data_IF_853025021643
#
_entry.id   IF_853025021643
#
_cell.length_a   1.000
_cell.length_b   1.000
_cell.length_c   1.000
_cell.angle_alpha   90.00
_cell.angle_beta   90.00
_cell.angle_gamma   90.00
#
_symmetry.space_group_name_H-M   'P 1'
#
loop_
_entity.id
_entity.type
_entity.pdbx_description
1 polymer ?
#
# COMPACT_ATOMS: atom_id res chain seq x y z
N UNK A 1 18.62 6.99 12.09
CA UNK A 1 17.35 6.17 10.84
C UNK A 1 18.62 4.60 10.67
N UNK A 2 18.34 3.91 10.89
CA UNK A 2 18.74 2.45 10.53
C UNK A 2 18.66 2.61 8.86
N UNK A 3 19.95 2.45 8.66
CA UNK A 3 19.78 2.95 7.16
C UNK A 3 19.14 1.31 6.26
N UNK A 4 19.79 0.01 7.04
CA UNK A 4 18.64 -1.00 6.45
C UNK A 4 17.20 -0.87 6.55
N UNK A 5 16.67 -0.07 7.55
CA UNK A 5 15.11 -0.17 8.09
C UNK A 5 14.82 0.94 6.75
N UNK A 6 15.48 1.66 5.96
CA UNK A 6 14.88 2.93 5.30
C UNK A 6 15.06 1.68 4.06
N UNK A 7 15.99 1.18 3.55
CA UNK A 7 15.90 0.14 2.43
C UNK A 7 15.22 -0.67 2.37
N UNK A 8 14.58 -1.34 3.31
CA UNK A 8 13.30 -1.82 3.71
C UNK A 8 11.83 -1.14 2.95
N UNK A 9 12.05 0.00 3.61
CA UNK A 9 10.65 0.76 3.41
C UNK A 9 10.72 1.15 1.97
N UNK A 10 11.54 1.56 1.17
CA UNK A 10 12.15 1.91 -0.05
C UNK A 10 11.04 0.73 -1.13
N UNK A 11 12.04 -0.61 -0.55
CA UNK A 11 11.58 -1.99 -1.51
C UNK A 11 10.40 -2.01 -0.98
N UNK A 12 9.41 -2.12 0.25
CA UNK A 12 8.18 -2.83 0.48
C UNK A 12 7.60 -1.27 -0.44
N UNK A 13 7.64 -0.09 0.07
CA UNK A 13 6.62 0.77 -0.75
C UNK A 13 6.51 0.53 -2.63
N UNK A 14 8.02 0.28 -3.36
CA UNK A 14 7.78 0.36 -4.69
C UNK A 14 7.27 -1.09 -5.04
N UNK A 15 7.49 -2.15 -4.55
CA UNK A 15 6.73 -3.52 -4.47
C UNK A 15 5.61 -3.74 -4.05
N UNK A 16 4.63 -2.66 -3.11
CA UNK A 16 3.22 -2.29 -2.55
C UNK A 16 2.90 -1.40 -4.02
N UNK A 17 3.31 -0.47 -4.54
CA UNK A 17 2.80 0.64 -5.78
C UNK A 17 2.34 -0.33 -6.39
N UNK A 18 3.59 -1.42 -7.29
CA UNK A 18 3.67 -1.78 -8.79
C UNK A 18 2.32 -2.80 -8.56
N UNK A 19 2.80 -3.80 -6.94
CA UNK A 19 1.27 -4.93 -7.27
C UNK A 19 0.12 -4.18 -7.31
N UNK A 20 -0.58 -3.21 -6.53
CA UNK A 20 -1.14 -2.62 -6.17
C UNK A 20 -2.03 -1.55 -7.68
N UNK A 21 -0.80 -1.07 -8.10
CA UNK A 21 -1.27 -0.66 -9.72
C UNK A 21 -2.01 -1.53 -10.55
N UNK A 22 -1.01 -2.84 -10.61
CA UNK A 22 -1.31 -3.72 -11.36
C UNK A 22 -2.72 -4.44 -11.10
N UNK A 23 -2.63 -4.51 -9.74
CA UNK A 23 -4.15 -4.71 -9.64
C UNK A 23 -5.14 -4.03 -9.77
N UNK A 24 -5.71 -2.66 -10.08
CA UNK A 24 -6.13 -2.01 -10.89
C UNK A 24 -6.25 -1.37 -12.25
N UNK A 25 -4.80 -1.59 -12.70
CA UNK A 25 -4.69 -1.22 -14.51
C UNK A 25 -5.70 -2.11 -15.10
N UNK A 26 -6.42 -0.93 -16.28
CA UNK A 26 -7.06 -2.03 -17.23
C UNK A 26 -8.90 -2.60 -16.41
N UNK A 27 -8.89 -2.10 -15.22
CA UNK A 27 -10.00 -2.00 -14.22
C UNK A 27 -10.87 -1.02 -13.79
N UNK A 28 -11.94 -1.55 -14.26
CA UNK A 28 -13.01 -0.38 -13.19
C UNK A 28 -13.04 0.16 -11.99
N UNK A 29 -12.54 0.80 -11.15
CA UNK A 29 -12.17 0.81 -10.21
C UNK A 29 -13.24 0.86 -9.13
N UNK A 30 -13.72 -0.50 -8.16
CA UNK A 30 -14.95 -0.48 -7.88
C UNK A 30 -15.01 -0.49 -5.98
N UNK A 31 -15.67 -0.10 -4.88
CA UNK A 31 -15.85 -0.35 -4.01
C UNK A 31 -15.33 -1.89 -3.18
N UNK A 32 -15.80 -3.10 -3.96
CA UNK A 32 -15.41 -4.39 -3.64
C UNK A 32 -13.76 -4.50 -4.09
N UNK A 33 -12.93 -3.67 -4.34
CA UNK A 33 -11.65 -3.70 -4.50
C UNK A 33 -10.81 -3.53 -3.67
N UNK A 34 -11.49 -2.68 -2.52
CA UNK A 34 -11.00 -2.46 -1.20
C UNK A 34 -10.45 -3.65 -0.65
N UNK A 35 -11.02 -4.76 -0.87
CA UNK A 35 -10.70 -5.97 -0.07
C UNK A 35 -9.37 -6.71 -1.14
N UNK A 36 -9.42 -6.29 -2.14
CA UNK A 36 -8.42 -7.03 -2.98
C UNK A 36 -7.39 -6.41 -2.77
N UNK A 37 -7.32 -5.08 -2.73
CA UNK A 37 -6.04 -3.95 -2.24
C UNK A 37 -5.69 -4.44 -1.12
N UNK A 38 -6.50 -5.07 0.22
CA UNK A 38 -6.33 -4.98 1.34
C UNK A 38 -5.33 -6.64 1.58
N UNK A 39 -5.49 -7.59 0.75
CA UNK A 39 -5.23 -8.91 0.61
C UNK A 39 -3.55 -9.02 -0.33
N UNK A 40 -4.00 -8.29 -1.36
CA UNK A 40 -2.79 -7.50 -2.04
C UNK A 40 -1.24 -7.42 -1.58
N UNK A 41 -1.79 -5.82 -0.73
CA UNK A 41 -0.56 -5.33 0.28
C UNK A 41 -0.16 -6.56 1.50
N UNK A 42 -1.32 -7.22 2.11
CA UNK A 42 -1.07 -7.67 3.27
C UNK A 42 -0.19 -9.53 3.02
N UNK A 43 -0.29 -9.85 1.39
CA UNK A 43 0.63 -10.89 1.02
C UNK A 43 1.95 -10.44 0.94
N UNK A 44 1.98 -9.00 0.74
CA UNK A 44 3.72 -8.21 0.56
C UNK A 44 4.23 -8.51 1.38
N UNK A 45 3.42 -7.69 2.83
CA UNK A 45 4.57 -7.64 4.18
C UNK A 45 4.48 -9.25 4.99
N UNK A 46 3.75 -9.71 4.57
CA UNK A 46 4.04 -11.03 5.18
C UNK A 46 5.14 -11.91 4.49
N UNK A 47 5.57 -11.80 2.95
CA UNK A 47 6.74 -12.47 2.34
C UNK A 47 7.94 -11.93 2.61
N UNK A 48 7.74 -10.13 3.32
CA UNK A 48 8.91 -9.85 4.55
C UNK A 48 8.92 -10.09 5.85
N UNK A 49 8.42 -11.20 6.21
CA UNK A 49 8.06 -11.69 7.54
C UNK A 49 7.49 -10.70 8.64
N UNK A 50 6.92 -9.38 8.39
CA UNK A 50 6.09 -8.49 8.85
C UNK A 50 4.31 -9.08 9.14
N UNK A 51 4.87 -9.72 10.45
CA UNK A 51 3.11 -9.71 10.87
C UNK A 51 2.56 -8.76 11.61
N UNK A 52 1.34 -8.49 11.36
CA UNK A 52 0.65 -7.41 12.44
C UNK A 52 0.55 -5.64 11.80
N UNK A 53 0.94 -5.32 10.73
CA UNK A 53 0.71 -4.45 9.94
C UNK A 53 -0.62 -4.37 10.03
N UNK A 54 -1.19 -2.67 10.37
CA UNK A 54 -2.76 -2.19 10.07
C UNK A 54 -2.42 -1.92 8.63
N UNK A 55 -3.30 -2.09 7.59
CA UNK A 55 -3.61 -2.02 6.30
C UNK A 55 -4.94 -0.98 6.55
N UNK A 56 -5.11 -0.24 6.00
CA UNK A 56 -6.43 0.90 5.96
C UNK A 56 -6.34 1.35 4.43
N UNK A 57 -7.46 0.65 4.04
CA UNK A 57 -7.87 1.12 2.24
C UNK A 57 -9.39 1.46 2.39
N UNK A 58 -8.93 3.22 1.91
CA UNK A 58 -10.32 4.00 1.85
C UNK A 58 -10.32 4.47 0.34
N UNK A 59 -12.02 4.34 -0.01
CA UNK A 59 -12.13 4.81 -1.84
C UNK A 59 -11.76 6.82 -1.46
N UNK A 60 -11.35 7.40 -1.92
CA UNK A 60 -11.55 8.66 -2.86
C UNK A 60 -11.52 8.94 -3.98
N UNK A 61 -13.14 9.02 -4.36
CA UNK A 61 -13.99 9.87 -5.20
C UNK A 61 -13.80 8.52 -6.57
N UNK A 62 -12.73 8.41 -7.66
CA UNK A 62 -12.69 7.46 -8.40
C UNK A 62 -11.93 7.07 -7.96
N UNK A 63 -10.38 7.16 -7.17
CA UNK A 63 -9.16 6.47 -6.58
C UNK A 63 -9.62 5.62 -5.21
N UNK A 64 -8.32 5.10 -5.13
CA UNK A 64 -8.09 4.05 -3.39
C UNK A 64 -6.57 5.14 -2.79
N UNK A 65 -6.78 5.43 -1.48
CA UNK A 65 -6.14 5.47 -0.42
C UNK A 65 -5.54 4.44 0.20
N UNK A 66 -4.66 3.88 -0.15
CA UNK A 66 -3.76 3.18 1.05
C UNK A 66 -3.11 3.10 1.92
N UNK A 67 -2.89 2.95 3.17
CA UNK A 67 -2.20 3.67 4.72
C UNK A 67 -1.88 2.18 5.06
N UNK A 68 -0.30 1.97 5.06
CA UNK A 68 0.46 0.50 6.00
C UNK A 68 0.69 1.67 6.96
N UNK A 69 0.68 0.78 7.98
CA UNK A 69 1.29 1.28 9.22
C UNK A 69 1.90 0.07 9.80
N UNK A 70 3.31 0.13 9.66
CA UNK A 70 3.80 -1.00 9.97
C UNK A 70 4.13 -1.41 11.76
N UNK A 71 4.26 -2.80 12.37
CA UNK A 71 4.40 -2.62 13.72
C UNK A 71 6.05 -2.25 13.80
N UNK A 72 6.07 -1.22 15.15
CA UNK A 72 7.37 -1.20 15.60
C UNK A 72 7.97 -1.98 15.49
N UNK A 73 9.22 -2.11 14.58
CA UNK A 73 10.27 -3.09 15.23
C UNK A 73 11.46 -1.68 15.61
N UNK A 74 11.02 -1.66 16.72
CA UNK A 74 11.56 -0.60 17.80
C UNK A 74 10.96 0.58 18.30
N UNK A 75 11.59 1.63 18.56
CA UNK A 75 11.04 3.00 18.48
C UNK A 75 10.34 3.54 17.45
N UNK A 76 10.24 3.24 16.39
CA UNK A 76 9.98 3.87 15.42
C UNK A 76 8.77 3.27 14.85
N UNK A 77 7.85 4.25 14.57
CA UNK A 77 6.26 3.52 13.64
C UNK A 77 6.36 4.09 12.18
N UNK A 78 6.45 3.54 11.38
CA UNK A 78 6.45 4.11 9.84
C UNK A 78 5.06 3.78 9.12
N UNK A 79 4.89 4.66 8.43
CA UNK A 79 2.98 4.60 7.77
C UNK A 79 3.41 4.89 6.13
N UNK A 80 3.29 4.32 5.46
CA UNK A 80 3.42 4.11 3.73
C UNK A 80 2.03 4.36 3.43
N UNK A 81 1.95 5.53 2.95
CA UNK A 81 0.47 6.27 2.55
C UNK A 81 0.56 6.26 0.50
N UNK A 82 -0.05 5.47 -0.17
CA UNK A 82 -0.08 5.31 -1.28
C UNK A 82 -1.71 5.67 -1.84
N UNK A 83 -1.76 6.28 -2.96
CA UNK A 83 -3.21 6.70 -3.85
C UNK A 83 -2.86 5.82 -5.42
N UNK A 84 -4.36 5.91 -5.87
CA UNK A 84 -3.97 5.24 -7.06
C UNK A 84 -5.63 5.35 -7.69
N UNK A 85 -5.35 5.55 -9.12
CA UNK A 85 -6.83 6.23 -9.64
C UNK A 85 -6.53 6.40 -10.72
N UNK A 86 -7.32 7.14 -11.35
CA UNK A 86 -7.10 8.17 -12.44
C UNK A 86 -7.13 9.23 -11.84
N UNK A 87 -5.54 10.07 -12.22
CA UNK A 87 -5.34 11.17 -11.36
C UNK A 87 -6.70 11.92 -12.46
N UNK A 88 -7.72 12.83 -12.13
CA UNK A 88 -8.44 13.44 -13.21
C UNK A 88 -7.28 14.32 -13.46
N UNK A 89 -6.77 13.81 -14.55
CA UNK A 89 -5.89 15.23 -15.97
C UNK A 89 -7.42 15.90 -16.09
N UNK A 90 -7.45 16.46 -15.19
CA UNK A 90 -8.37 18.10 -15.27
C UNK A 90 -7.44 18.82 -16.74
N UNK A 91 -7.76 19.30 -17.87
CA UNK A 91 -6.95 19.02 -19.32
C UNK A 91 -6.83 17.96 -20.12
#
# INVERSE_FOLDING_TARGET
MNPAAQKLLDTLQEEIQFALENAVIGKTLRPYMTGQLKRTAQGILIRHRIRNAKINVSQHGSGFSVSITLPPQGPIVQTVSLRFGPQDSMY
#
